data_IF_711502593067
#
_entry.id   IF_711502593067
#
_cell.length_a   1.000
_cell.length_b   1.000
_cell.length_c   1.000
_cell.angle_alpha   90.00
_cell.angle_beta   90.00
_cell.angle_gamma   90.00
#
_symmetry.space_group_name_H-M   'P 1'
#
loop_
_entity.id
_entity.type
_entity.pdbx_description
1 polymer ?
#
# COMPACT_ATOMS: atom_id res chain seq x y z
N UNK A 1 19.03 -19.18 -24.58
CA UNK A 1 19.87 -18.30 -23.81
C UNK A 1 18.76 -17.22 -23.50
N UNK A 2 17.55 -17.37 -23.17
CA UNK A 2 16.50 -16.88 -22.96
C UNK A 2 16.98 -15.37 -22.22
N UNK A 3 17.60 -14.09 -22.70
CA UNK A 3 17.40 -12.93 -22.02
C UNK A 3 16.23 -12.52 -21.62
N UNK A 4 15.95 -12.82 -20.57
CA UNK A 4 14.89 -11.96 -19.63
C UNK A 4 15.06 -10.60 -19.57
N UNK A 5 14.16 -9.72 -20.67
CA UNK A 5 14.69 -8.63 -20.19
C UNK A 5 13.82 -7.94 -18.59
N UNK A 6 14.80 -6.70 -18.83
CA UNK A 6 14.70 -6.77 -16.97
C UNK A 6 13.24 -5.75 -16.81
N UNK A 7 12.63 -6.58 -15.90
CA UNK A 7 11.59 -6.90 -15.61
C UNK A 7 11.23 -5.12 -15.04
N UNK A 8 10.58 -4.23 -15.26
CA UNK A 8 9.83 -2.71 -14.77
C UNK A 8 9.62 -2.66 -13.72
N UNK A 9 10.05 -2.32 -12.64
CA UNK A 9 9.70 -2.44 -11.20
C UNK A 9 9.54 -0.99 -11.04
N UNK A 10 8.29 -0.23 -10.43
CA UNK A 10 7.79 0.82 -9.95
C UNK A 10 7.06 0.76 -8.34
N UNK A 11 7.86 1.62 -7.64
CA UNK A 11 7.52 1.64 -5.97
C UNK A 11 7.07 3.12 -6.20
N UNK A 12 5.31 2.96 -5.43
CA UNK A 12 4.65 3.95 -5.18
C UNK A 12 4.57 4.40 -3.67
N UNK A 13 4.97 5.23 -3.10
CA UNK A 13 4.91 5.16 -1.41
C UNK A 13 4.06 6.99 -1.35
N UNK A 14 3.83 7.14 -0.06
CA UNK A 14 3.23 7.89 0.57
C UNK A 14 2.29 8.17 1.53
N UNK A 15 1.69 9.48 2.00
CA UNK A 15 0.59 8.75 3.46
C UNK A 15 -0.55 8.08 2.95
N UNK A 16 -1.71 7.84 3.55
CA UNK A 16 -2.64 7.60 3.38
C UNK A 16 -3.70 8.46 2.83
N UNK A 17 -4.74 8.49 1.50
CA UNK A 17 -5.43 9.13 1.24
C UNK A 17 -4.57 9.87 -0.05
N UNK A 18 -3.49 9.67 -0.20
CA UNK A 18 -2.72 10.27 -1.36
C UNK A 18 -2.92 10.06 -2.37
N UNK A 19 -3.89 9.06 -2.89
CA UNK A 19 -4.74 8.27 -4.26
C UNK A 19 -3.49 7.37 -4.30
N UNK A 20 -2.51 6.77 -4.25
CA UNK A 20 -1.43 6.01 -4.50
C UNK A 20 -2.29 4.84 -5.10
N UNK A 21 -3.11 3.93 -4.72
CA UNK A 21 -3.68 2.30 -5.15
C UNK A 21 -4.17 3.08 -6.44
N UNK A 22 -5.58 3.90 -6.35
CA UNK A 22 -5.56 4.43 -7.75
C UNK A 22 -4.76 4.91 -8.76
N UNK A 23 -4.13 5.54 -8.45
CA UNK A 23 -3.01 5.77 -9.70
C UNK A 23 -2.26 4.76 -9.95
N UNK A 24 -1.22 4.03 -8.52
CA UNK A 24 -0.62 2.58 -9.40
C UNK A 24 -1.21 1.40 -9.91
N UNK A 25 -2.82 1.02 -10.08
CA UNK A 25 -3.83 0.17 -10.68
C UNK A 25 -3.48 1.08 -12.27
N UNK A 26 -3.90 2.19 -12.19
CA UNK A 26 -3.96 2.76 -13.63
C UNK A 26 -2.43 2.63 -14.69
N UNK A 27 -1.45 2.73 -13.88
CA UNK A 27 -0.32 2.98 -14.04
C UNK A 27 0.00 1.20 -14.62
N UNK A 28 0.12 0.65 -13.58
CA UNK A 28 0.01 -0.96 -14.15
C UNK A 28 -0.83 -1.43 -15.64
N UNK A 29 -2.09 -1.07 -15.09
CA UNK A 29 -2.89 -1.17 -16.62
C UNK A 29 -2.06 -0.55 -17.78
N UNK A 30 -1.85 0.76 -17.87
CA UNK A 30 -1.33 1.28 -18.94
C UNK A 30 0.02 0.71 -19.45
N UNK A 31 0.90 0.57 -18.31
CA UNK A 31 1.93 -0.63 -18.28
C UNK A 31 2.25 -1.79 -18.87
N UNK A 32 0.73 -2.23 -18.87
CA UNK A 32 0.49 -3.97 -18.79
C UNK A 32 1.57 -4.49 -17.62
N UNK A 33 2.10 -3.80 -16.62
CA UNK A 33 2.58 -4.39 -15.56
C UNK A 33 1.51 -5.07 -14.50
N UNK A 34 2.01 -6.00 -13.71
CA UNK A 34 1.44 -6.58 -12.58
C UNK A 34 1.12 -5.50 -10.96
N UNK A 35 -0.09 -5.55 -10.34
CA UNK A 35 -0.25 -4.44 -9.61
C UNK A 35 -0.48 -5.53 -8.37
N UNK A 36 0.69 -4.42 -6.97
CA UNK A 36 0.18 -5.22 -5.34
C UNK A 36 0.07 -4.09 -4.77
N UNK A 37 -1.01 -4.36 -4.30
CA UNK A 37 -1.56 -3.61 -2.88
C UNK A 37 -1.18 -4.16 -1.60
N UNK A 38 0.07 -3.44 -1.20
CA UNK A 38 0.73 -3.82 0.00
C UNK A 38 -0.16 -3.82 0.92
N UNK A 39 -0.70 -2.58 1.51
CA UNK A 39 -1.93 -2.59 2.15
C UNK A 39 -2.66 -3.10 2.74
N UNK A 40 -3.16 -4.12 1.50
CA UNK A 40 -4.27 -4.57 1.77
C UNK A 40 -4.12 -6.29 2.21
N UNK A 41 -2.29 -6.36 2.56
CA UNK A 41 -1.82 -7.78 2.99
C UNK A 41 -1.51 -7.14 4.81
N UNK A 42 -1.15 -6.12 4.64
CA UNK A 42 -1.12 -6.01 6.44
C UNK A 42 -2.57 -5.85 6.37
N UNK A 43 -3.36 -5.20 6.44
CA UNK A 43 -5.14 -5.71 6.30
C UNK A 43 -5.44 -7.20 6.45
N UNK A 44 -5.08 -7.95 5.83
CA UNK A 44 -5.29 -9.46 5.97
C UNK A 44 -4.78 -9.83 7.05
N UNK A 45 -3.20 -9.73 7.55
CA UNK A 45 -3.32 -10.16 9.30
C UNK A 45 -3.49 -9.37 9.89
N UNK A 46 -3.93 -8.08 10.14
CA UNK A 46 -4.92 -7.63 10.77
C UNK A 46 -6.27 -8.42 11.55
N UNK A 47 -6.94 -8.51 10.19
CA UNK A 47 -7.89 -8.87 9.88
C UNK A 47 -7.91 -10.44 10.58
N UNK A 48 -6.77 -11.13 9.85
CA UNK A 48 -6.60 -12.93 10.31
C UNK A 48 -6.23 -12.42 11.99
N UNK A 49 -5.65 -11.72 12.90
CA UNK A 49 -5.33 -11.37 14.05
C UNK A 49 -7.08 -11.20 15.11
N UNK A 50 -7.58 -10.42 14.30
CA UNK A 50 -8.65 -9.96 14.99
C UNK A 50 -9.86 -11.14 14.83
N UNK A 51 -9.98 -11.70 13.64
CA UNK A 51 -10.61 -13.44 13.60
C UNK A 51 -9.92 -14.42 14.42
N UNK A 52 -9.13 -14.29 15.29
CA UNK A 52 -9.00 -15.06 16.18
C UNK A 52 -8.86 -14.73 17.38
N UNK A 53 -9.64 -13.69 17.60
CA UNK A 53 -9.79 -12.88 19.23
C UNK A 53 -8.19 -12.64 19.25
N UNK A 54 -7.17 -12.00 18.55
CA UNK A 54 -5.83 -11.68 19.66
C UNK A 54 -6.02 -10.25 19.50
N UNK A 55 -5.18 -10.06 20.65
CA UNK A 55 -5.51 -8.89 21.07
C UNK A 55 -4.37 -7.98 20.14
N UNK A 56 -4.26 -7.02 19.04
CA UNK A 56 -3.58 -5.95 18.29
C UNK A 56 -1.99 -5.87 19.06
N UNK A 57 -2.15 -5.63 20.02
CA UNK A 57 -1.21 -5.16 20.34
C UNK A 57 -0.19 -6.02 21.29
N UNK A 58 -0.49 -7.62 21.26
CA UNK A 58 0.37 -8.81 21.54
C UNK A 58 1.22 -8.77 20.08
N UNK A 59 2.25 -8.17 19.76
CA UNK A 59 3.09 -8.39 18.92
C UNK A 59 4.02 -10.61 18.58
N UNK A 60 4.49 -10.73 19.66
CA UNK A 60 4.72 -12.00 19.68
C UNK A 60 3.94 -12.62 19.03
N UNK A 61 2.44 -12.63 19.59
CA UNK A 61 0.81 -13.36 18.42
C UNK A 61 0.78 -13.23 17.14
N UNK A 62 0.33 -12.13 16.90
CA UNK A 62 0.35 -11.43 15.84
C UNK A 62 1.49 -11.47 14.90
N UNK A 63 2.78 -11.78 15.28
CA UNK A 63 3.58 -12.14 14.19
C UNK A 63 3.82 -13.13 14.19
N UNK A 64 3.55 -14.19 15.04
CA UNK A 64 3.22 -15.72 14.43
C UNK A 64 2.13 -15.99 14.09
N UNK A 65 1.05 -15.27 13.69
CA UNK A 65 0.00 -15.30 12.91
C UNK A 65 0.52 -15.39 11.52
N UNK A 66 1.23 -13.87 11.22
CA UNK A 66 1.55 -13.45 10.14
C UNK A 66 2.53 -14.48 9.75
N UNK A 67 3.23 -15.02 9.75
CA UNK A 67 4.40 -16.00 9.95
C UNK A 67 3.44 -17.39 9.39
N UNK A 68 2.72 -17.62 9.92
CA UNK A 68 1.78 -18.66 9.57
C UNK A 68 0.40 -18.61 8.23
N UNK A 69 0.20 -17.67 7.88
CA UNK A 69 -0.82 -16.64 7.33
C UNK A 69 -0.53 -16.67 5.75
N UNK A 70 -1.10 -17.50 5.25
CA UNK A 70 -0.92 -17.09 3.30
C UNK A 70 -2.03 -16.13 2.62
N UNK A 71 -1.33 -15.06 2.52
CA UNK A 71 -2.22 -14.29 1.64
C UNK A 71 -1.88 -13.93 0.41
N UNK A 72 -2.54 -14.43 -0.78
CA UNK A 72 -3.02 -14.40 -1.92
C UNK A 72 -3.60 -13.16 -2.43
N UNK A 73 -2.61 -11.82 -2.92
CA UNK A 73 -3.49 -11.02 -4.10
C UNK A 73 -3.87 -11.86 -5.38
N UNK A 74 -5.23 -11.79 -5.57
CA UNK A 74 -5.68 -11.97 -7.15
C UNK A 74 -5.22 -10.78 -7.62
N UNK A 75 -4.61 -11.37 -9.08
CA UNK A 75 -4.62 -9.97 -9.95
C UNK A 75 -5.81 -9.86 -11.23
N UNK A 76 -6.91 -10.61 -10.67
CA UNK A 76 -8.44 -9.99 -11.43
C UNK A 76 -8.42 -8.71 -11.65
N UNK A 77 -9.74 -8.32 -12.14
CA UNK A 77 -9.91 -6.99 -12.19
C UNK A 77 -10.38 -6.74 -10.64
N UNK A 78 -11.22 -7.80 -10.32
CA UNK A 78 -11.81 -7.37 -9.17
C UNK A 78 -11.23 -7.28 -7.62
N UNK A 79 -9.80 -7.42 -8.03
CA UNK A 79 -8.73 -7.25 -6.72
C UNK A 79 -9.09 -8.04 -5.29
N UNK A 80 -9.29 -9.47 -5.86
CA UNK A 80 -9.91 -10.38 -4.59
C UNK A 80 -8.29 -10.20 -3.73
N UNK A 81 -8.54 -10.28 -2.34
CA UNK A 81 -7.87 -10.89 -1.47
C UNK A 81 -8.14 -11.98 -0.70
N UNK A 82 -7.21 -13.06 -0.61
CA UNK A 82 -7.27 -14.06 -0.06
C UNK A 82 -6.63 -13.89 1.55
N UNK A 83 -7.20 -15.12 2.25
CA UNK A 83 -6.60 -14.81 3.80
C UNK A 83 -6.60 -16.60 3.97
N UNK A 84 -5.89 -17.49 3.99
CA UNK A 84 -5.97 -19.32 4.33
C UNK A 84 -7.18 -19.33 3.71
N UNK A 85 -7.03 -19.07 1.81
CA UNK A 85 -8.29 -19.77 1.04
C UNK A 85 -9.65 -18.93 1.62
N UNK A 86 -10.16 -18.05 2.25
CA UNK A 86 -11.26 -17.25 2.70
C UNK A 86 -11.02 -15.97 1.63
N UNK A 87 -11.63 -15.79 0.39
CA UNK A 87 -12.00 -14.26 0.38
C UNK A 87 -12.21 -13.04 1.45
N UNK A 88 -11.75 -12.28 1.35
CA UNK A 88 -11.66 -11.24 2.53
C UNK A 88 -11.69 -9.90 2.62
N UNK A 89 -11.93 -9.62 0.83
CA UNK A 89 -11.93 -8.43 -0.32
C UNK A 89 -12.25 -7.27 0.73
N UNK A 90 -13.72 -7.35 1.33
CA UNK A 90 -14.63 -6.50 1.58
C UNK A 90 -14.65 -6.56 3.07
N UNK A 91 -14.34 -7.82 3.90
CA UNK A 91 -13.78 -7.29 5.05
C UNK A 91 -12.73 -6.69 5.65
N UNK A 92 -11.39 -6.93 5.11
CA UNK A 92 -10.37 -5.85 5.37
C UNK A 92 -10.52 -4.48 5.39
N UNK A 93 -11.43 -4.56 4.06
CA UNK A 93 -11.65 -2.51 4.43
C UNK A 93 -12.35 -2.03 5.80
N UNK A 94 -12.79 -2.23 6.71
CA UNK A 94 -13.93 -2.01 7.37
C UNK A 94 -12.69 -0.86 8.20
N UNK A 95 -13.59 -0.37 9.11
CA UNK A 95 -12.82 1.20 9.91
C UNK A 95 -12.00 -0.11 10.65
N UNK A 96 -12.55 -0.65 11.03
CA UNK A 96 -11.85 -1.77 12.62
C UNK A 96 -10.48 -2.00 12.21
N UNK A 97 -10.09 -2.71 11.32
CA UNK A 97 -9.01 -3.40 10.28
C UNK A 97 -8.07 -2.52 9.97
N UNK A 98 -8.95 -1.30 9.44
CA UNK A 98 -8.25 0.01 8.89
C UNK A 98 -7.24 0.37 10.38
N UNK A 99 -7.82 0.50 11.53
CA UNK A 99 -7.52 1.23 12.92
C UNK A 99 -6.23 0.29 13.74
N UNK A 100 -6.43 -1.17 13.14
CA UNK A 100 -5.44 -2.11 13.38
C UNK A 100 -3.83 -1.70 12.61
N UNK A 101 -4.22 -1.39 11.45
CA UNK A 101 -3.03 -1.66 10.34
C UNK A 101 -1.57 -1.14 11.11
N UNK A 102 -2.04 0.23 11.94
CA UNK A 102 -0.74 0.95 11.59
C UNK A 102 0.43 -0.04 13.09
N UNK A 103 -0.51 -0.29 13.84
CA UNK A 103 0.36 -1.53 14.99
C UNK A 103 0.53 -2.52 14.29
N UNK A 104 -0.25 -3.27 13.58
CA UNK A 104 0.13 -4.16 12.97
C UNK A 104 1.81 -4.15 11.43
N UNK A 105 1.44 -3.03 11.04
CA UNK A 105 2.57 -2.94 10.53
C UNK A 105 3.83 -2.17 11.62
N UNK A 106 4.28 -1.93 12.52
CA UNK A 106 5.11 -1.58 13.50
C UNK A 106 5.83 -2.78 14.00
N UNK A 107 5.34 -3.99 13.70
CA UNK A 107 5.95 -5.38 14.21
C UNK A 107 6.95 -5.69 13.04
N UNK A 108 8.12 -6.16 13.62
CA UNK A 108 8.93 -6.57 12.87
C UNK A 108 8.97 -8.01 12.36
N UNK A 109 8.32 -9.10 13.09
CA UNK A 109 7.86 -10.18 12.51
C UNK A 109 7.29 -10.36 11.66
N UNK A 110 6.17 -9.13 11.58
CA UNK A 110 4.98 -9.36 10.37
C UNK A 110 5.50 -8.87 9.54
N UNK A 111 5.99 -7.26 9.46
CA UNK A 111 7.11 -6.59 8.34
C UNK A 111 7.94 -7.74 7.38
N UNK A 112 8.67 -8.62 7.93
CA UNK A 112 9.87 -9.34 7.88
C UNK A 112 8.99 -10.59 6.90
N UNK A 113 7.95 -10.70 7.43
CA UNK A 113 7.02 -11.82 6.34
C UNK A 113 6.22 -11.18 5.43
N UNK A 114 5.78 -10.14 5.43
CA UNK A 114 5.54 -9.12 4.49
C UNK A 114 5.93 -9.00 3.20
N UNK A 115 7.47 -8.29 3.19
CA UNK A 115 8.67 -8.04 2.81
C UNK A 115 8.76 -9.19 1.73
N UNK A 116 9.34 -10.26 2.79
CA UNK A 116 9.51 -11.68 1.60
C UNK A 116 8.06 -11.67 0.38
N UNK A 117 7.18 -11.62 0.81
CA UNK A 117 5.58 -12.36 -0.22
C UNK A 117 5.66 -11.14 -1.04
N UNK A 118 6.04 -9.64 -0.48
CA UNK A 118 6.40 -9.00 -1.52
C UNK A 118 7.02 -8.60 -2.95
N UNK A 119 8.38 -9.09 -1.83
CA UNK A 119 9.78 -9.30 -3.14
C UNK A 119 9.65 -10.77 -4.16
N UNK A 120 8.73 -11.84 -3.54
CA UNK A 120 8.43 -12.83 -4.34
C UNK A 120 7.49 -12.36 -5.41
N UNK A 121 6.14 -11.57 -5.03
CA UNK A 121 5.44 -11.02 -6.22
C UNK A 121 6.49 -10.08 -7.11
N UNK A 122 7.29 -9.42 -6.73
CA UNK A 122 7.96 -8.67 -7.42
C UNK A 122 9.12 -9.25 -8.61
N UNK A 123 9.07 -10.93 -8.48
CA UNK A 123 10.28 -10.99 -8.89
C UNK A 123 9.51 -12.57 -9.86
N UNK A 124 7.94 -12.35 -9.97
CA UNK A 124 7.42 -12.73 -11.44
C UNK A 124 7.16 -11.98 -12.42
N UNK A 125 7.67 -10.96 -12.50
CA UNK A 125 7.58 -10.11 -13.79
C UNK A 125 7.85 -8.24 -13.43
N UNK A 126 7.48 -7.65 -14.73
CA UNK A 126 7.21 -6.10 -14.30
C UNK A 126 5.97 -5.66 -13.38
N UNK A 127 6.30 -4.70 -12.22
CA UNK A 127 5.17 -4.73 -10.93
C UNK A 127 5.61 -3.18 -10.44
N UNK A 128 3.94 -3.03 -10.69
CA UNK A 128 3.91 -1.47 -9.79
C UNK A 128 3.53 -1.80 -8.33
N UNK A 129 4.01 -1.57 -7.43
CA UNK A 129 3.63 -1.64 -5.68
C UNK A 129 3.36 -0.49 -4.94
N UNK A 130 2.08 -0.28 -4.12
CA UNK A 130 1.96 0.45 -3.69
C UNK A 130 2.29 0.51 -2.08
N UNK A 131 2.61 1.19 -1.62
CA UNK A 131 2.97 1.15 -0.10
C UNK A 131 3.68 2.69 0.56
N UNK A 132 4.12 2.39 1.81
CA UNK A 132 4.57 3.20 2.85
C UNK A 132 6.00 3.23 2.70
N UNK A 133 6.80 2.43 1.94
CA UNK A 133 8.12 2.01 2.13
C UNK A 133 8.76 1.00 1.60
N UNK A 134 8.15 1.01 0.05
CA UNK A 134 8.21 -0.12 -1.15
C UNK A 134 9.70 0.93 -2.15
N UNK A 135 9.77 1.67 -2.06
CA UNK A 135 11.00 2.17 -2.75
C UNK A 135 12.35 2.44 -1.97
N UNK A 136 11.81 2.75 -0.37
CA UNK A 136 12.79 2.75 0.64
C UNK A 136 13.30 1.33 1.11
N UNK A 137 12.80 0.23 1.17
CA UNK A 137 13.18 -0.77 1.86
C UNK A 137 12.64 -2.51 1.10
N UNK A 138 11.52 -2.00 0.29
CA UNK A 138 11.00 -3.33 -0.10
C UNK A 138 11.49 -3.77 -1.50
N UNK A 139 11.74 -2.72 -2.68
CA UNK A 139 11.95 -2.67 -3.40
C UNK A 139 13.28 -1.17 -3.98
N UNK A 140 14.13 -1.32 -2.65
CA UNK A 140 15.22 -0.44 -2.71
C UNK A 140 15.61 -0.11 -4.06
N UNK A 141 16.08 -0.87 -4.98
CA UNK A 141 16.57 -1.02 -6.03
C UNK A 141 15.57 -1.01 -7.18
N UNK A 142 14.26 -0.50 -6.88
CA UNK A 142 13.19 -0.32 -8.26
C UNK A 142 13.42 0.80 -9.51
N UNK A 143 13.57 0.76 -10.79
CA UNK A 143 13.62 1.52 -11.95
C UNK A 143 12.90 2.61 -11.17
N UNK A 144 11.64 2.78 -11.00
CA UNK A 144 11.02 3.91 -10.73
C UNK A 144 10.30 4.37 -9.31
N UNK A 145 10.80 5.40 -8.54
CA UNK A 145 10.21 5.47 -7.33
C UNK A 145 9.25 6.91 -7.14
N UNK A 146 8.36 6.70 -7.02
CA UNK A 146 7.22 7.91 -6.60
C UNK A 146 7.40 8.29 -5.00
N UNK A 147 7.27 9.24 -4.86
CA UNK A 147 6.31 9.55 -3.24
C UNK A 147 5.39 10.33 -3.57
N UNK A 148 3.88 10.02 -3.50
CA UNK A 148 2.73 10.60 -3.70
C UNK A 148 2.34 11.67 -2.58
N UNK A 149 2.04 12.52 -2.53
CA UNK A 149 1.99 13.40 -1.83
C UNK A 149 0.18 14.29 -1.45
N UNK A 150 -0.43 14.80 -0.99
CA UNK A 150 -1.06 16.07 -0.98
C UNK A 150 -1.09 16.33 0.73
N UNK A 151 -2.26 18.01 0.66
CA UNK A 151 -2.48 18.24 1.98
C UNK A 151 -3.24 17.49 3.11
N UNK A 152 -2.96 17.67 4.52
CA UNK A 152 -3.86 16.53 4.87
C UNK A 152 -5.60 16.56 4.84
N UNK A 153 -5.75 18.72 4.42
CA UNK A 153 -7.48 18.70 4.22
C UNK A 153 -7.68 17.90 2.77
N UNK A 154 -7.16 17.86 2.25
CA UNK A 154 -7.55 17.27 0.67
C UNK A 154 -7.28 15.59 0.86
N UNK A 155 -6.63 14.76 1.40
CA UNK A 155 -6.82 13.90 1.94
C UNK A 155 -7.78 13.01 2.83
N UNK A 156 -7.93 14.06 3.58
CA UNK A 156 -9.00 13.85 4.45
C UNK A 156 -10.59 14.25 3.84
N UNK A 157 -10.27 14.73 2.94
CA UNK A 157 -11.54 15.28 1.84
C UNK A 157 -12.24 14.23 1.13
N UNK A 158 -10.93 13.16 0.45
CA UNK A 158 -11.13 12.06 -0.48
C UNK A 158 -11.62 11.06 0.39
N UNK A 159 -11.35 10.79 1.77
CA UNK A 159 -11.24 9.39 2.59
C UNK A 159 -12.37 9.86 3.05
N UNK A 160 -13.24 10.84 3.60
CA UNK A 160 -14.42 11.35 3.93
C UNK A 160 -15.73 11.17 2.67
N UNK A 161 -15.44 11.33 1.58
CA UNK A 161 -16.06 11.11 0.39
C UNK A 161 -16.43 9.55 0.30
N UNK A 162 -15.25 8.96 0.54
CA UNK A 162 -15.18 7.46 0.20
C UNK A 162 -16.64 6.88 1.17
N UNK A 163 -16.40 7.47 2.37
CA UNK A 163 -16.81 6.69 3.73
C UNK A 163 -17.91 7.06 3.56
N UNK A 164 -18.63 8.73 3.00
CA UNK A 164 -19.77 8.75 3.23
C UNK A 164 -20.50 7.75 1.65
N UNK A 165 -20.03 7.39 0.59
CA UNK A 165 -20.30 6.52 -0.70
C UNK A 165 -20.73 5.33 -0.05
N UNK A 166 -19.69 4.48 0.61
CA UNK A 166 -19.95 3.82 1.67
C UNK A 166 -21.22 3.19 2.81
N UNK A 167 -21.93 4.61 2.69
CA UNK A 167 -22.87 4.71 3.50
C UNK A 167 -22.78 4.73 5.40
N UNK A 168 -20.99 5.43 5.57
CA UNK A 168 -20.68 5.29 6.83
C UNK A 168 -20.95 6.89 7.39
N UNK A 169 -21.73 6.89 8.45
CA UNK A 169 -21.41 8.18 9.09
C UNK A 169 -20.65 8.19 10.06
N UNK A 170 -19.75 9.46 9.43
CA UNK A 170 -18.34 9.87 10.13
C UNK A 170 -18.47 11.26 9.93
N UNK A 171 -17.73 11.95 10.89
CA UNK A 171 -17.44 13.66 10.62
C UNK A 171 -16.38 13.74 10.00
N UNK A 172 -16.10 14.89 9.48
CA UNK A 172 -14.82 15.30 9.01
C UNK A 172 -13.99 15.52 9.69
N UNK A 173 -14.13 16.19 10.76
CA UNK A 173 -13.09 15.82 11.84
C UNK A 173 -12.74 14.72 12.29
N UNK A 174 -13.61 14.09 12.76
CA UNK A 174 -13.25 12.40 12.53
C UNK A 174 -12.04 12.25 11.88
N UNK A 175 -12.20 12.36 10.37
CA UNK A 175 -11.74 11.04 9.49
C UNK A 175 -10.06 12.05 9.61
N UNK A 176 -9.96 13.54 9.59
CA UNK A 176 -9.21 14.34 9.78
C UNK A 176 -8.11 13.94 10.79
N UNK A 177 -8.69 13.53 11.88
CA UNK A 177 -8.14 13.48 13.06
C UNK A 177 -7.57 12.13 13.24
N UNK A 178 -8.01 11.21 12.58
CA UNK A 178 -7.66 10.03 12.42
C UNK A 178 -6.31 9.75 11.84
N UNK A 179 -6.66 10.49 10.23
CA UNK A 179 -5.59 11.05 9.27
C UNK A 179 -4.61 11.03 9.57
N UNK A 180 -4.63 12.45 10.54
CA UNK A 180 -3.79 12.59 10.95
C UNK A 180 -2.61 11.70 12.40
N UNK A 181 -3.41 10.91 13.24
CA UNK A 181 -2.72 10.40 14.18
C UNK A 181 -2.28 8.91 13.10
N UNK A 182 -2.54 8.52 11.77
CA UNK A 182 -2.15 7.84 11.50
C UNK A 182 -0.87 7.85 10.38
N UNK A 183 -0.74 9.53 9.81
CA UNK A 183 0.72 9.60 9.09
C UNK A 183 1.95 10.01 10.48
N UNK A 184 1.31 10.55 12.42
CA UNK A 184 2.25 10.29 12.84
C UNK A 184 2.62 8.97 13.01
N UNK A 185 1.99 8.06 13.34
CA UNK A 185 2.54 6.42 13.38
C UNK A 185 3.30 5.78 12.20
N UNK A 186 2.47 6.41 10.80
CA UNK A 186 3.80 5.77 10.05
C UNK A 186 4.96 6.66 9.58
N UNK A 187 4.76 7.36 10.05
CA UNK A 187 6.23 8.30 10.02
C UNK A 187 7.38 8.25 11.58
N UNK A 188 6.46 7.79 12.17
CA UNK A 188 7.43 7.49 13.77
C UNK A 188 7.65 6.14 13.84
N UNK A 189 7.50 4.75 13.20
CA UNK A 189 7.85 3.86 13.13
C UNK A 189 9.41 4.25 13.49
N UNK A 190 9.54 2.97 13.94
CA UNK A 190 11.24 2.33 14.53
C UNK A 190 11.64 1.86 13.29
N UNK A 191 11.13 0.55 12.85
CA UNK A 191 11.05 0.22 11.32
C UNK A 191 10.45 0.93 10.63
N UNK A 192 11.20 1.01 8.72
CA UNK A 192 11.10 0.88 7.99
C UNK A 192 10.02 2.78 7.86
N UNK A 193 10.22 3.92 8.53
CA UNK A 193 9.25 4.60 8.70
C UNK A 193 8.98 5.28 7.23
N UNK A 194 7.53 5.57 7.12
CA UNK A 194 7.16 6.76 5.95
C UNK A 194 7.93 7.72 5.86
N UNK A 195 8.64 7.82 4.67
CA UNK A 195 9.64 8.89 3.99
C UNK A 195 9.70 8.35 2.63
N UNK A 196 9.96 9.45 1.33
CA UNK A 196 10.76 9.48 0.58
C UNK A 196 11.92 8.97 0.53
N UNK A 197 12.47 7.56 -1.06
CA UNK A 197 13.40 7.24 -1.03
C UNK A 197 14.26 8.45 -1.63
N UNK A 198 15.85 8.71 -1.74
CA UNK A 198 16.81 9.49 -1.63
C UNK A 198 16.65 9.86 -3.41
N UNK A 199 15.95 9.29 -4.32
CA UNK A 199 15.85 9.44 -5.45
C UNK A 199 14.13 9.04 -6.04
N UNK A 200 13.71 9.28 -5.11
CA UNK A 200 12.20 9.05 -5.18
C UNK A 200 11.78 10.83 -6.21
N UNK A 201 11.54 10.46 -6.98
CA UNK A 201 10.15 11.87 -7.36
C UNK A 201 9.40 12.20 -6.76
N UNK A 202 8.90 13.62 -6.20
CA UNK A 202 7.88 13.42 -5.14
C UNK A 202 7.08 14.62 -6.09
N UNK A 203 5.12 13.91 -6.18
CA UNK A 203 4.81 14.16 -6.64
C UNK A 203 3.47 15.11 -6.03
N UNK A 204 2.92 16.05 -5.92
CA UNK A 204 2.21 16.36 -5.23
C UNK A 204 0.62 16.27 -6.04
N UNK A 205 -0.11 15.77 -5.57
CA UNK A 205 -1.65 15.18 -6.11
C UNK A 205 -2.36 15.98 -5.80
N UNK A 206 -2.04 17.08 -4.81
CA UNK A 206 -3.23 18.49 -5.06
C UNK A 206 -3.90 19.41 -6.18
N UNK A 207 -4.81 19.71 -6.49
CA UNK A 207 -5.52 19.76 -7.55
C UNK A 207 -5.33 18.97 -8.93
N UNK A 208 -4.78 17.87 -8.84
CA UNK A 208 -4.06 17.24 -10.01
C UNK A 208 -5.51 16.50 -10.60
N UNK A 209 -5.42 15.96 -12.25
CA UNK A 209 -6.49 14.93 -12.42
C UNK A 209 -5.92 13.69 -11.93
N UNK A 210 -6.20 12.11 -11.60
CA UNK A 210 -6.17 11.38 -11.60
C UNK A 210 -4.75 10.62 -13.09
N UNK A 211 -5.21 11.01 -14.02
CA UNK A 211 -5.18 11.09 -15.54
C UNK A 211 -3.72 11.84 -15.79
N UNK A 212 -3.54 13.25 -15.20
CA UNK A 212 -2.43 13.74 -15.40
C UNK A 212 -1.76 13.08 -14.73
N UNK A 213 -1.58 12.63 -13.26
CA UNK A 213 -0.51 12.08 -12.62
C UNK A 213 -0.32 10.49 -12.75
N UNK A 214 -1.23 10.15 -13.33
CA UNK A 214 -1.09 8.71 -14.01
C UNK A 214 0.23 9.02 -15.71
N UNK A 215 -0.13 10.16 -16.13
CA UNK A 215 0.80 10.50 -17.46
C UNK A 215 2.10 10.70 -17.21
N UNK A 216 2.14 11.53 -16.08
CA UNK A 216 3.50 11.73 -15.64
C UNK A 216 4.68 10.81 -15.03
N UNK A 217 3.61 9.47 -14.33
CA UNK A 217 4.16 8.72 -13.74
C UNK A 217 4.82 7.77 -15.16
N UNK A 218 4.02 7.68 -16.40
CA UNK A 218 4.06 6.71 -17.16
C UNK A 218 5.50 7.61 -18.15
N UNK A 219 5.79 8.53 -18.55
CA UNK A 219 6.54 9.06 -18.88
C UNK A 219 7.89 8.93 -17.90
N UNK A 220 8.25 9.35 -17.05
CA UNK A 220 9.51 8.88 -16.09
C UNK A 220 9.58 7.46 -16.45
N UNK A 221 8.96 6.13 -17.03
CA UNK A 221 9.66 4.67 -17.47
C UNK A 221 10.14 4.81 -18.47
N UNK A 222 10.12 5.98 -19.23
CA UNK A 222 10.29 6.29 -20.79
C UNK A 222 11.63 6.78 -21.02
N UNK A 223 11.79 7.75 -20.35
CA UNK A 223 13.14 8.06 -20.11
C UNK A 223 14.31 7.92 -19.65
N UNK A 224 14.61 6.69 -18.90
CA UNK A 224 15.71 5.37 -18.37
C UNK A 224 15.93 4.67 -19.49
N UNK A 225 14.89 4.57 -20.58
CA UNK A 225 15.40 3.70 -21.76
C UNK A 225 15.95 4.30 -23.20
N UNK A 226 16.64 5.54 -22.38
CA UNK A 226 17.60 6.36 -23.70
C UNK A 226 19.31 6.13 -23.04
#
# INVERSE_FOLDING_TARGET
MNQQQPTLQIAIDGPAGAGKSTVAKLVAKKLNLFYVDTGAMYRAIAYKALKNEIQIEDEPRVSKIARTTEVVLDHSEERTVWCDGENVTQAIRSPEISRAVPIVASYTGVRERLVELQREAAKRGGVVMDGRDIGTHVLPDADVKIYLTATLEERARRRWGELLNAGKNVSFEEVTHDMQKRDCQDIGRKVSPLQPAQDAVILDTTGLSVEGIVAKIVALTREDER
#
